data_IF_814901149829
#
_entry.id   IF_814901149829
#
_cell.length_a   1.000
_cell.length_b   1.000
_cell.length_c   1.000
_cell.angle_alpha   90.00
_cell.angle_beta   90.00
_cell.angle_gamma   90.00
#
_symmetry.space_group_name_H-M   'P 1'
#
loop_
_entity.id
_entity.type
_entity.pdbx_description
1 polymer ?
#
# COMPACT_ATOMS: atom_id res chain seq x y z
N UNK A 1 10.18 27.88 -12.20
CA UNK A 1 9.19 27.21 -12.13
C UNK A 1 9.33 25.99 -11.64
N UNK A 2 8.91 25.36 -10.86
CA UNK A 2 8.97 23.62 -10.29
C UNK A 2 7.18 23.35 -11.54
N UNK A 3 7.53 21.57 -12.03
CA UNK A 3 6.60 21.27 -12.58
C UNK A 3 5.65 20.71 -11.68
N UNK A 4 4.59 20.53 -12.13
CA UNK A 4 3.23 19.95 -11.44
C UNK A 4 3.57 18.24 -11.51
N UNK A 5 3.81 18.12 -10.73
CA UNK A 5 3.28 16.55 -10.33
C UNK A 5 2.50 15.43 -10.25
N UNK A 6 1.83 15.82 -9.27
CA UNK A 6 -0.12 15.98 -9.29
C UNK A 6 -1.09 16.58 -9.11
N UNK A 7 -2.42 16.69 -9.37
CA UNK A 7 -3.64 17.30 -9.41
C UNK A 7 -4.80 16.38 -8.80
N UNK A 8 -4.88 17.17 -7.53
CA UNK A 8 -6.29 16.58 -6.42
C UNK A 8 -7.60 17.65 -6.60
N UNK A 9 -8.44 17.18 -6.97
CA UNK A 9 -9.49 17.92 -5.81
C UNK A 9 -9.80 17.99 -5.01
N UNK A 10 -9.84 18.93 -4.55
CA UNK A 10 -9.93 19.05 -2.92
C UNK A 10 -11.35 20.06 -2.46
N UNK A 11 -11.17 21.05 -1.18
CA UNK A 11 -11.95 21.34 -0.71
C UNK A 11 -11.33 22.70 -0.83
N UNK A 12 -12.62 23.71 -1.70
CA UNK A 12 -12.22 24.73 -2.06
C UNK A 12 -11.57 24.92 -3.41
N UNK A 13 -11.39 23.88 -3.93
CA UNK A 13 -10.54 24.12 -5.37
C UNK A 13 -9.99 22.63 -5.60
N UNK A 14 -8.97 23.32 -6.60
CA UNK A 14 -7.86 21.98 -7.67
C UNK A 14 -6.44 22.54 -6.88
N UNK A 15 -6.09 21.26 -5.82
CA UNK A 15 -4.30 21.34 -5.31
C UNK A 15 -3.68 21.27 -6.41
N UNK A 16 -2.54 21.95 -6.47
CA UNK A 16 -1.86 21.73 -7.65
C UNK A 16 -0.17 21.42 -7.08
N UNK A 17 0.13 19.85 -6.77
CA UNK A 17 1.16 19.04 -6.01
C UNK A 17 2.50 19.34 -6.74
N UNK A 18 3.59 20.39 -6.70
CA UNK A 18 4.87 20.80 -7.51
C UNK A 18 5.89 20.28 -6.54
N UNK A 19 7.23 19.90 -7.22
CA UNK A 19 8.42 19.62 -7.01
C UNK A 19 9.15 21.22 -5.16
N UNK A 20 7.96 21.83 -5.88
CA UNK A 20 8.67 22.74 -5.14
C UNK A 20 7.36 23.41 -3.25
N UNK A 21 6.71 23.18 -3.62
CA UNK A 21 4.97 23.52 -2.94
C UNK A 21 3.96 22.90 -3.23
N UNK A 22 2.67 23.20 -2.91
CA UNK A 22 1.29 23.00 -2.81
C UNK A 22 0.73 24.59 -3.22
N UNK A 23 -0.02 24.20 -3.76
CA UNK A 23 -1.10 25.51 -4.40
C UNK A 23 -2.38 24.94 -4.37
N UNK A 24 -3.30 26.13 -4.28
CA UNK A 24 -4.68 25.74 -4.14
C UNK A 24 -5.39 26.41 -5.35
N UNK A 25 -5.71 26.15 -6.21
CA UNK A 25 -6.36 26.87 -7.58
C UNK A 25 -7.97 26.82 -7.64
N UNK A 26 -8.25 28.02 -7.33
CA UNK A 26 -9.63 28.36 -7.06
C UNK A 26 -10.59 29.20 -8.47
N UNK A 27 -11.54 29.33 -8.77
CA UNK A 27 -12.40 30.57 -9.51
C UNK A 27 -12.05 32.19 -8.69
N UNK A 28 -11.73 32.26 -7.56
CA UNK A 28 -11.68 33.43 -6.92
C UNK A 28 -13.14 33.90 -6.51
N UNK A 29 -14.20 34.44 -6.68
CA UNK A 29 -15.08 34.97 -6.12
C UNK A 29 -16.09 33.83 -6.99
N UNK A 30 -15.77 33.36 -7.85
CA UNK A 30 -16.81 32.78 -8.73
C UNK A 30 -16.44 31.24 -8.05
N UNK A 31 -17.56 30.21 -8.32
CA UNK A 31 -17.44 29.15 -8.14
C UNK A 31 -16.80 27.74 -9.03
N UNK A 32 -16.50 28.61 -10.47
CA UNK A 32 -16.09 27.91 -11.76
C UNK A 32 -14.85 28.60 -11.69
N UNK A 33 -13.38 27.87 -12.02
CA UNK A 33 -11.98 28.26 -12.58
C UNK A 33 -12.25 28.40 -14.32
N UNK A 34 -12.04 29.12 -14.63
CA UNK A 34 -11.71 30.25 -15.70
C UNK A 34 -10.41 30.72 -16.15
N UNK A 35 -9.95 31.07 -17.38
CA UNK A 35 -8.96 31.09 -17.34
C UNK A 35 -8.14 32.95 -16.76
N UNK A 36 -9.61 33.76 -16.44
CA UNK A 36 -9.36 35.06 -16.55
C UNK A 36 -10.01 34.66 -15.15
N UNK A 37 -10.32 34.25 -14.42
CA UNK A 37 -10.32 34.19 -12.69
C UNK A 37 -9.48 32.94 -12.01
N UNK A 38 -8.95 32.72 -12.65
CA UNK A 38 -7.98 31.61 -12.07
C UNK A 38 -6.89 32.19 -11.09
N UNK A 39 -6.54 31.63 -10.01
CA UNK A 39 -6.07 32.87 -8.15
C UNK A 39 -5.34 31.05 -7.91
N UNK A 40 -4.14 31.05 -7.93
CA UNK A 40 -3.42 29.84 -7.59
C UNK A 40 -2.78 30.66 -5.86
N UNK A 41 -3.27 30.46 -4.98
CA UNK A 41 -3.07 30.51 -3.28
C UNK A 41 -1.80 29.75 -3.11
N UNK A 42 -0.46 29.67 -2.38
CA UNK A 42 0.19 28.59 -1.51
C UNK A 42 -0.06 28.50 -0.46
N UNK A 43 0.10 27.29 -0.41
CA UNK A 43 -0.72 26.38 0.79
C UNK A 43 0.45 26.01 1.81
N UNK A 44 1.67 25.28 1.26
CA UNK A 44 2.40 24.70 2.22
C UNK A 44 4.12 24.80 0.99
N UNK A 45 5.22 24.94 1.02
CA UNK A 45 6.18 25.22 0.47
C UNK A 45 7.24 24.16 0.30
N UNK A 46 6.22 22.56 0.89
CA UNK A 46 6.49 21.67 1.32
C UNK A 46 6.25 20.85 -0.32
N UNK A 47 7.54 20.81 -1.43
CA UNK A 47 7.17 19.78 -2.28
C UNK A 47 6.65 18.00 -2.51
N UNK A 48 6.12 17.95 -3.28
CA UNK A 48 5.87 16.51 -3.01
C UNK A 48 6.51 15.81 -4.28
N UNK A 49 6.90 14.15 -3.95
CA UNK A 49 7.43 13.10 -4.76
C UNK A 49 6.56 12.91 -5.77
N UNK A 50 7.49 11.70 -6.60
CA UNK A 50 6.13 11.22 -7.67
C UNK A 50 5.61 10.33 -7.52
N UNK A 51 5.50 9.99 -6.21
CA UNK A 51 4.63 8.71 -5.92
C UNK A 51 3.22 9.65 -6.19
N UNK A 52 2.06 9.11 -6.12
CA UNK A 52 0.79 9.48 -6.05
C UNK A 52 0.09 9.63 -4.69
N UNK A 53 -0.18 10.89 -4.71
CA UNK A 53 -0.96 11.33 -3.16
C UNK A 53 -2.15 10.34 -3.19
N UNK A 54 -2.60 10.31 -2.09
CA UNK A 54 -3.83 9.63 -1.70
C UNK A 54 -5.10 9.96 -0.79
N UNK A 55 -6.39 9.99 -1.07
CA UNK A 55 -6.93 11.04 -0.45
C UNK A 55 -7.70 10.00 0.26
N UNK A 56 -7.81 10.28 1.83
CA UNK A 56 -7.95 9.29 2.65
C UNK A 56 -9.48 10.08 3.38
N UNK A 57 -10.36 10.09 3.37
CA UNK A 57 -11.62 11.07 3.52
C UNK A 57 -11.03 12.73 3.43
N UNK A 58 -11.43 13.37 4.07
CA UNK A 58 -11.36 14.53 4.00
C UNK A 58 -9.60 15.54 3.47
N UNK A 59 -8.95 14.20 4.49
CA UNK A 59 -7.45 14.67 4.60
C UNK A 59 -6.57 13.97 2.88
N UNK A 60 -5.25 14.40 2.75
CA UNK A 60 -4.62 14.05 1.65
C UNK A 60 -3.14 13.82 2.05
N UNK A 61 -2.74 12.23 1.86
CA UNK A 61 -1.63 11.74 2.35
C UNK A 61 -0.61 11.92 0.76
N UNK A 62 0.82 12.59 1.27
CA UNK A 62 1.45 12.58 0.28
C UNK A 62 2.86 12.11 0.64
N UNK A 63 3.99 11.75 0.03
CA UNK A 63 5.37 11.92 0.03
C UNK A 63 6.37 12.85 -0.12
N UNK A 64 6.82 13.52 0.89
CA UNK A 64 7.61 15.01 0.34
C UNK A 64 8.44 14.83 -0.90
N UNK A 65 8.93 15.88 -1.38
CA UNK A 65 9.86 16.02 -2.47
C UNK A 65 11.28 15.23 -2.61
N UNK A 66 11.59 15.22 -1.04
CA UNK A 66 13.11 14.92 -0.87
C UNK A 66 13.02 13.51 -0.22
N UNK A 67 11.51 12.45 -0.56
CA UNK A 67 11.85 11.46 -0.47
C UNK A 67 11.65 10.76 1.18
N UNK A 68 11.92 11.35 2.03
CA UNK A 68 11.69 10.44 3.34
C UNK A 68 11.14 10.80 4.66
N UNK A 69 10.10 11.61 4.29
CA UNK A 69 8.84 11.82 4.95
C UNK A 69 7.57 11.94 4.01
N UNK A 70 6.33 11.40 5.03
CA UNK A 70 5.24 11.27 4.82
C UNK A 70 4.55 11.93 5.49
N UNK A 71 3.53 12.79 4.93
CA UNK A 71 2.56 13.99 5.28
C UNK A 71 1.34 13.83 5.12
N UNK A 72 0.38 14.26 5.81
CA UNK A 72 -0.81 14.75 5.31
C UNK A 72 -1.56 15.96 5.79
N UNK A 73 -1.88 16.07 4.58
CA UNK A 73 -2.52 17.34 4.38
C UNK A 73 -3.99 17.15 4.98
N UNK A 74 -4.40 18.43 5.67
CA UNK A 74 -5.62 18.57 6.11
C UNK A 74 -6.08 19.90 6.03
N UNK A 75 -7.27 20.13 5.61
CA UNK A 75 -7.99 21.33 5.92
C UNK A 75 -8.30 21.76 6.99
N UNK A 76 -7.61 23.17 7.44
CA UNK A 76 -7.99 24.18 8.89
C UNK A 76 -9.49 24.94 8.31
N UNK A 77 -10.20 24.51 8.91
CA UNK A 77 -11.61 25.61 8.55
C UNK A 77 -11.23 27.24 9.25
N UNK A 78 -10.39 27.14 9.85
CA UNK A 78 -10.46 28.56 11.25
C UNK A 78 -9.37 29.31 9.73
N UNK A 79 -7.86 28.89 10.03
CA UNK A 79 -7.53 29.21 8.58
C UNK A 79 -7.08 29.79 6.88
N UNK A 80 -8.60 28.69 6.71
CA UNK A 80 -8.96 28.40 5.26
C UNK A 80 -7.69 28.17 4.51
N UNK A 81 -6.75 27.53 5.47
CA UNK A 81 -4.95 26.91 4.76
C UNK A 81 -5.15 25.35 5.02
N UNK A 82 -4.88 24.95 4.01
CA UNK A 82 -3.88 23.53 4.09
C UNK A 82 -2.89 23.45 4.62
N UNK A 83 -2.95 22.61 5.78
CA UNK A 83 -1.75 22.84 7.09
C UNK A 83 -1.41 21.02 6.74
N UNK A 84 0.26 21.05 6.20
CA UNK A 84 0.69 19.26 6.49
C UNK A 84 1.46 19.29 8.06
N UNK A 85 0.99 18.11 8.33
CA UNK A 85 2.05 17.36 9.38
C UNK A 85 2.31 16.02 8.86
N UNK A 86 3.60 15.53 9.41
CA UNK A 86 4.38 14.26 9.31
C UNK A 86 3.83 13.61 9.98
N UNK A 87 3.17 12.40 9.08
CA UNK A 87 3.18 11.17 9.97
C UNK A 87 4.08 10.56 10.28
N UNK A 88 5.14 10.16 9.53
CA UNK A 88 6.37 9.27 9.49
C UNK A 88 7.71 9.75 10.87
N UNK A 89 7.46 10.99 11.64
CA UNK A 89 8.24 11.24 12.74
C UNK A 89 8.55 10.61 13.78
N UNK A 90 7.80 9.88 14.20
CA UNK A 90 8.38 8.46 15.00
C UNK A 90 8.80 7.69 14.15
N UNK A 91 7.85 7.76 12.72
CA UNK A 91 8.91 5.93 12.58
C UNK A 91 10.03 6.36 11.13
N UNK A 92 10.95 7.73 11.10
CA UNK A 92 11.97 8.55 11.03
C UNK A 92 13.13 7.42 10.25
N UNK A 93 13.02 6.27 11.12
CA UNK A 93 14.63 5.41 11.01
C UNK A 93 14.14 4.49 9.75
N UNK A 94 12.78 4.29 9.78
CA UNK A 94 12.15 3.35 8.39
C UNK A 94 12.18 4.03 7.14
N UNK A 95 12.60 5.23 6.89
CA UNK A 95 12.56 6.12 5.67
C UNK A 95 13.98 6.59 5.76
N UNK A 96 15.09 6.39 6.63
CA UNK A 96 16.26 6.71 6.38
C UNK A 96 17.39 6.32 5.23
N UNK A 97 18.15 6.61 4.94
CA UNK A 97 19.58 5.99 4.01
C UNK A 97 18.86 5.54 2.53
N UNK A 98 18.32 6.88 2.00
CA UNK A 98 17.46 6.04 0.49
C UNK A 98 16.33 5.15 0.73
N UNK A 99 16.13 4.98 1.86
CA UNK A 99 14.61 4.35 2.08
C UNK A 99 13.70 5.21 1.31
N UNK A 100 13.15 5.53 0.17
CA UNK A 100 11.57 5.73 -0.51
C UNK A 100 10.93 4.87 -0.86
N UNK A 101 9.72 5.38 -0.86
CA UNK A 101 8.05 4.96 -1.02
C UNK A 101 8.11 5.35 -2.77
N UNK A 102 7.96 3.78 -3.12
CA UNK A 102 7.94 3.86 -4.65
C UNK A 102 6.59 3.45 -5.17
N UNK A 103 5.82 3.02 -4.79
CA UNK A 103 3.99 3.06 -4.63
C UNK A 103 3.74 2.48 -3.26
N UNK A 104 2.36 2.61 -3.07
CA UNK A 104 1.16 2.66 -1.86
C UNK A 104 0.16 2.29 -2.54
N UNK A 105 -0.99 1.76 -1.77
CA UNK A 105 -2.39 1.63 -1.89
C UNK A 105 -3.30 2.02 -0.67
N UNK A 106 -4.38 2.49 -0.63
CA UNK A 106 -5.00 2.75 0.52
C UNK A 106 -5.97 1.66 0.66
N UNK A 107 -6.77 0.66 1.20
CA UNK A 107 -7.59 -0.07 1.69
C UNK A 107 -8.37 0.41 2.84
N UNK A 108 -9.76 1.06 2.63
CA UNK A 108 -10.56 1.59 3.79
C UNK A 108 -11.16 0.45 4.45
N UNK A 109 -11.39 -0.68 3.89
CA UNK A 109 -12.64 -1.74 4.59
C UNK A 109 -11.70 -3.07 5.10
N UNK A 110 -11.83 -3.96 5.56
CA UNK A 110 -12.46 -3.29 7.00
C UNK A 110 -11.32 -2.95 7.55
N UNK A 111 -10.19 -2.69 7.27
CA UNK A 111 -9.05 -1.78 8.10
C UNK A 111 -8.87 -1.06 7.41
N UNK A 112 -8.47 0.18 8.20
CA UNK A 112 -7.97 1.64 7.27
C UNK A 112 -6.73 1.30 7.24
N UNK A 113 -5.69 0.98 6.05
CA UNK A 113 -4.45 0.74 5.89
C UNK A 113 -4.24 1.39 4.48
N UNK A 114 -2.98 2.07 4.57
CA UNK A 114 -2.03 2.47 3.32
C UNK A 114 -0.80 1.41 3.80
N UNK A 115 -1.01 0.65 2.02
CA UNK A 115 -0.03 -0.23 2.09
C UNK A 115 1.18 0.12 1.58
N UNK A 116 2.56 0.48 2.16
CA UNK A 116 3.58 1.69 1.22
C UNK A 116 4.76 0.76 0.68
N UNK A 117 5.12 0.06 -0.62
CA UNK A 117 5.91 0.01 -0.49
C UNK A 117 7.65 0.63 -0.78
N UNK A 118 8.68 -0.01 -0.22
CA UNK A 118 9.87 0.79 0.19
C UNK A 118 10.86 0.09 -1.06
N UNK A 119 11.64 1.24 -1.72
CA UNK A 119 12.48 1.24 -2.79
C UNK A 119 13.89 -0.53 -2.38
N UNK A 120 13.77 -0.88 -1.24
CA UNK A 120 14.40 -1.76 -1.40
C UNK A 120 13.71 -3.28 -0.74
N UNK A 121 12.20 -3.56 -1.37
CA UNK A 121 11.05 -4.18 -1.12
C UNK A 121 10.74 -4.27 -0.61
N UNK A 122 10.73 -3.68 1.12
CA UNK A 122 10.00 -4.25 2.25
C UNK A 122 8.72 -3.31 1.74
N UNK A 123 7.68 -3.62 2.57
CA UNK A 123 6.44 -3.17 2.60
C UNK A 123 6.15 -2.32 4.03
N UNK A 124 5.53 -1.27 4.16
CA UNK A 124 5.25 -0.30 5.45
C UNK A 124 3.55 -0.47 5.19
N UNK A 125 2.74 -1.58 6.31
CA UNK A 125 1.76 -0.91 6.94
C UNK A 125 1.81 -0.23 7.51
N UNK A 126 0.93 1.17 7.01
CA UNK A 126 0.62 2.63 7.89
C UNK A 126 -0.93 2.13 8.30
N UNK A 127 -1.23 1.88 9.60
CA UNK A 127 -2.34 2.37 10.10
C UNK A 127 -3.35 4.06 10.18
N UNK A 128 -3.60 4.35 10.09
CA UNK A 128 -4.43 5.58 10.09
C UNK A 128 -6.17 5.92 10.92
N UNK A 129 -5.95 5.94 12.18
CA UNK A 129 -7.36 6.24 12.51
C UNK A 129 -7.29 7.51 13.26
N UNK A 130 -7.67 8.79 12.69
CA UNK A 130 -8.03 9.91 12.99
C UNK A 130 -8.52 10.24 14.20
N UNK A 131 -9.63 10.07 14.47
CA UNK A 131 -10.49 9.76 15.43
C UNK A 131 -10.13 9.89 16.86
N UNK A 132 -9.22 8.34 16.76
CA UNK A 132 -7.79 7.89 17.83
C UNK A 132 -7.12 8.45 18.01
N UNK A 133 -6.41 9.53 16.81
CA UNK A 133 -5.15 10.21 16.55
C UNK A 133 -3.97 8.34 16.56
N UNK A 134 -4.29 7.60 15.89
CA UNK A 134 -3.62 6.59 15.70
C UNK A 134 -3.10 7.17 14.31
N UNK A 135 -1.71 6.81 14.07
CA UNK A 135 -0.51 7.23 13.22
C UNK A 135 1.10 5.87 13.24
N UNK A 136 0.34 4.61 12.98
CA UNK A 136 1.48 4.12 13.51
C UNK A 136 1.71 3.18 12.12
N UNK A 137 3.43 2.99 12.02
CA UNK A 137 4.06 2.43 11.01
C UNK A 137 4.13 1.40 11.55
N UNK A 138 4.33 0.28 10.43
CA UNK A 138 5.17 -1.41 10.59
C UNK A 138 6.00 -1.60 9.96
N UNK A 139 6.72 -2.50 9.72
CA UNK A 139 7.24 -3.01 8.70
C UNK A 139 7.56 -4.70 8.31
N UNK A 140 7.15 -4.98 7.15
CA UNK A 140 6.85 -6.43 6.74
C UNK A 140 7.86 -7.10 6.23
N UNK A 141 8.50 -7.94 5.91
CA UNK A 141 9.58 -8.83 5.23
C UNK A 141 8.78 -10.21 4.28
N UNK A 142 9.12 -10.26 3.21
CA UNK A 142 9.15 -12.01 2.75
C UNK A 142 10.07 -12.20 2.01
N UNK A 143 10.55 -13.42 2.03
CA UNK A 143 11.58 -13.99 1.08
C UNK A 143 11.47 -13.32 -0.40
N UNK A 144 11.91 -11.94 -0.21
CA UNK A 144 11.50 -11.73 -1.73
C UNK A 144 12.16 -10.09 -1.84
N UNK A 145 10.92 -9.22 -2.53
CA UNK A 145 11.10 -7.56 -2.62
C UNK A 145 9.66 -7.77 -3.08
N UNK A 146 8.97 -6.94 -2.48
CA UNK A 146 7.93 -6.05 -2.99
C UNK A 146 7.99 -5.05 -3.89
N UNK A 147 7.63 -4.92 -5.15
CA UNK A 147 7.70 -3.88 -6.10
C UNK A 147 6.77 -2.86 -6.09
N UNK A 148 5.49 -3.52 -5.86
CA UNK A 148 4.34 -2.59 -6.31
C UNK A 148 2.89 -3.17 -5.47
N UNK A 149 2.29 -2.15 -5.08
CA UNK A 149 1.12 -2.92 -4.39
C UNK A 149 -0.23 -2.46 -4.99
N UNK A 150 -1.46 -2.70 -5.17
CA UNK A 150 -2.71 -1.86 -5.26
C UNK A 150 -3.90 -2.91 -4.57
N UNK A 151 -4.95 -1.86 -4.59
CA UNK A 151 -6.04 -2.13 -3.49
C UNK A 151 -6.93 -2.29 -4.43
N UNK A 152 -7.67 -3.27 -4.19
CA UNK A 152 -9.24 -3.51 -5.42
C UNK A 152 -10.11 -3.96 -3.99
N UNK A 153 -11.14 -3.51 -4.94
CA UNK A 153 -12.41 -4.05 -4.08
C UNK A 153 -13.23 -5.33 -4.16
N UNK A 154 -13.28 -6.09 -3.57
CA UNK A 154 -13.64 -7.14 -4.06
C UNK A 154 -15.15 -7.55 -2.77
N UNK A 155 -15.96 -7.69 -3.17
CA UNK A 155 -18.05 -7.37 -2.77
C UNK A 155 -17.36 -6.15 -1.67
N UNK A 156 -17.47 -6.70 -0.38
CA UNK A 156 -17.73 -5.62 0.72
C UNK A 156 -16.04 -5.48 1.32
N UNK A 157 -15.31 -6.22 0.57
CA UNK A 157 -13.81 -5.60 1.61
C UNK A 157 -12.59 -5.05 0.42
N UNK A 158 -11.89 -4.81 0.89
CA UNK A 158 -10.89 -3.98 0.04
C UNK A 158 -9.62 -5.51 0.02
N UNK A 159 -8.69 -5.70 -0.69
CA UNK A 159 -7.80 -7.24 -1.04
C UNK A 159 -7.04 -6.33 -1.63
N UNK A 160 -5.64 -5.82 -1.34
CA UNK A 160 -4.15 -5.62 -1.37
C UNK A 160 -3.76 -6.92 -2.48
N UNK A 161 -3.50 -6.31 -3.51
CA UNK A 161 -2.70 -7.13 -4.51
C UNK A 161 -1.29 -6.56 -4.69
N UNK A 162 -0.04 -7.45 -4.62
CA UNK A 162 1.02 -7.06 -4.19
C UNK A 162 2.12 -7.91 -6.16
N UNK A 163 2.58 -7.18 -6.19
CA UNK A 163 3.71 -7.17 -7.12
C UNK A 163 5.82 -7.64 -6.32
N UNK A 164 5.49 -8.86 -6.45
CA UNK A 164 6.45 -9.41 -5.93
C UNK A 164 7.19 -9.98 -6.04
N UNK A 165 8.73 -9.96 -6.45
CA UNK A 165 9.75 -10.53 -6.94
C UNK A 165 10.28 -11.82 -6.32
N UNK A 166 10.75 -12.63 -6.75
CA UNK A 166 11.24 -14.04 -5.83
C UNK A 166 11.76 -14.76 -6.61
N UNK A 167 13.13 -15.28 -6.10
CA UNK A 167 13.83 -16.07 -6.78
C UNK A 167 13.33 -17.53 -6.31
N UNK A 168 12.77 -18.46 -8.24
CA UNK A 168 12.50 -19.76 -8.09
C UNK A 168 12.98 -20.98 -8.07
N UNK A 169 14.42 -20.32 -7.65
CA UNK A 169 15.41 -21.51 -7.80
C UNK A 169 16.29 -21.66 -9.22
N UNK A 170 16.08 -20.88 -10.59
CA UNK A 170 16.79 -20.39 -11.19
C UNK A 170 16.99 -19.37 -11.44
N UNK A 171 15.90 -18.16 -11.55
CA UNK A 171 15.91 -16.75 -11.83
C UNK A 171 14.89 -15.70 -11.03
N UNK A 172 15.30 -14.72 -11.14
CA UNK A 172 14.18 -14.02 -9.96
C UNK A 172 13.00 -13.73 -11.35
N UNK A 173 11.90 -14.26 -11.06
CA UNK A 173 10.29 -13.94 -11.45
C UNK A 173 9.58 -12.91 -10.20
N UNK A 174 8.84 -12.61 -11.26
CA UNK A 174 7.61 -11.41 -10.76
C UNK A 174 6.14 -12.22 -10.60
N UNK A 175 5.58 -12.44 -9.23
CA UNK A 175 4.54 -12.89 -9.20
C UNK A 175 3.57 -12.08 -8.62
N UNK A 176 1.63 -12.14 -8.66
CA UNK A 176 1.23 -11.32 -8.43
C UNK A 176 0.27 -11.83 -7.01
N UNK A 177 0.74 -11.72 -6.21
CA UNK A 177 0.00 -11.89 -4.46
C UNK A 177 -0.97 -11.47 -3.96
N UNK A 178 -1.80 -11.91 -3.44
CA UNK A 178 -2.89 -10.88 -2.46
C UNK A 178 -2.53 -11.37 -1.12
N UNK A 179 -2.59 -10.64 -0.05
CA UNK A 179 -2.79 -10.53 1.40
C UNK A 179 -3.84 -11.38 1.47
N UNK A 180 -3.51 -12.65 3.11
CA UNK A 180 -4.82 -13.15 3.04
C UNK A 180 -5.79 -12.05 3.55
N UNK A 181 -7.03 -12.48 3.78
CA UNK A 181 -7.43 -11.66 5.07
C UNK A 181 -7.26 -12.01 6.13
N UNK A 182 -7.46 -10.61 7.24
CA UNK A 182 -7.15 -11.13 8.40
C UNK A 182 -8.55 -11.90 9.51
N UNK A 183 -9.12 -11.68 9.32
CA UNK A 183 -10.34 -12.26 9.51
C UNK A 183 -10.54 -13.70 9.20
N UNK A 184 -10.73 -14.47 10.13
CA UNK A 184 -10.66 -16.52 9.68
C UNK A 184 -11.77 -17.03 10.15
N UNK A 185 -12.54 -17.52 9.49
CA UNK A 185 -13.85 -18.22 10.29
C UNK A 185 -13.18 -19.20 10.47
N UNK A 186 -12.43 -19.73 10.27
CA UNK A 186 -12.07 -21.45 10.77
C UNK A 186 -10.31 -21.46 10.80
N UNK A 187 -9.91 -22.17 11.55
CA UNK A 187 -8.84 -22.43 12.01
C UNK A 187 -8.02 -22.82 10.87
N UNK A 188 -8.51 -23.93 9.65
CA UNK A 188 -7.92 -24.61 8.69
C UNK A 188 -7.63 -23.47 7.66
N UNK A 189 -7.99 -22.51 7.46
CA UNK A 189 -8.38 -20.83 6.23
C UNK A 189 -6.75 -20.22 7.14
N UNK A 190 -6.38 -20.60 8.16
CA UNK A 190 -5.31 -20.34 8.91
C UNK A 190 -3.83 -19.68 8.32
N UNK A 191 -3.70 -19.26 7.31
CA UNK A 191 -2.41 -19.84 6.73
C UNK A 191 -1.34 -18.94 7.05
N UNK A 192 -0.13 -19.88 8.00
CA UNK A 192 0.75 -19.11 8.46
C UNK A 192 2.09 -18.96 7.76
N UNK A 193 1.93 -18.78 6.40
CA UNK A 193 3.33 -18.74 5.43
C UNK A 193 3.61 -17.71 4.83
N UNK A 194 4.59 -17.77 4.23
CA UNK A 194 5.15 -15.77 3.51
C UNK A 194 4.71 -15.90 2.67
N UNK A 195 4.42 -17.38 1.35
CA UNK A 195 3.39 -17.51 0.47
C UNK A 195 3.09 -18.89 0.46
N UNK A 196 1.91 -18.70 0.02
CA UNK A 196 1.28 -20.14 -0.60
C UNK A 196 0.26 -20.26 -1.70
N UNK A 197 -0.02 -21.08 -1.76
CA UNK A 197 -0.67 -21.29 -3.13
C UNK A 197 -1.91 -22.36 -2.89
N UNK A 198 -3.14 -22.01 -2.91
CA UNK A 198 -4.20 -23.03 -2.63
C UNK A 198 -4.66 -23.98 -4.08
N UNK A 199 -4.48 -24.94 -3.61
CA UNK A 199 -5.47 -26.30 -4.52
C UNK A 199 -7.03 -26.02 -4.36
N UNK A 200 -7.65 -25.21 -4.51
CA UNK A 200 -9.05 -25.15 -3.99
C UNK A 200 -10.16 -26.35 -4.49
N UNK A 201 -10.91 -26.46 -4.32
CA UNK A 201 -12.15 -27.13 -4.30
C UNK A 201 -12.19 -28.45 -5.79
N UNK A 202 -11.18 -28.05 -6.89
CA UNK A 202 -10.85 -28.93 -7.77
C UNK A 202 -10.73 -30.37 -7.41
N UNK A 203 -10.46 -30.95 -5.97
CA UNK A 203 -10.39 -32.57 -5.86
C UNK A 203 -11.10 -32.58 -4.54
N UNK A 204 -12.82 -32.32 -4.50
CA UNK A 204 -13.60 -32.42 -3.33
C UNK A 204 -13.27 -34.06 -2.90
N UNK A 205 -12.70 -35.25 -3.40
CA UNK A 205 -12.64 -36.24 -2.75
C UNK A 205 -11.13 -36.56 -2.80
N UNK A 206 -10.39 -35.79 -2.45
CA UNK A 206 -8.66 -36.65 -1.60
C UNK A 206 -8.34 -36.01 -0.71
N UNK A 207 -7.89 -36.95 -0.21
CA UNK A 207 -7.14 -36.58 1.18
C UNK A 207 -5.35 -36.73 0.85
N UNK A 208 -5.19 -35.46 1.39
CA UNK A 208 -3.47 -35.34 1.83
C UNK A 208 -3.01 -36.59 3.14
N UNK A 209 -2.53 -37.56 3.18
CA UNK A 209 -1.65 -37.45 4.33
C UNK A 209 -0.21 -37.23 4.68
N UNK A 210 0.07 -37.26 5.73
CA UNK A 210 1.89 -37.16 6.61
C UNK A 210 1.88 -37.75 6.87
N UNK A 211 2.85 -38.76 6.50
CA UNK A 211 2.96 -40.04 7.22
C UNK A 211 3.64 -40.15 8.40
N UNK A 212 4.58 -38.70 9.15
CA UNK A 212 5.53 -38.25 10.26
C UNK A 212 4.60 -37.09 10.84
N UNK A 213 4.56 -36.70 12.07
CA UNK A 213 4.02 -35.25 12.72
C UNK A 213 5.50 -34.42 12.42
N UNK A 214 6.54 -35.05 12.29
CA UNK A 214 8.36 -33.99 12.17
C UNK A 214 8.99 -35.07 11.65
N UNK A 215 9.86 -34.10 11.33
CA UNK A 215 11.32 -35.08 10.68
C UNK A 215 11.97 -34.18 9.05
N UNK A 216 12.88 -34.70 8.96
CA UNK A 216 13.67 -34.48 7.68
C UNK A 216 13.62 -35.60 6.83
N UNK A 217 12.55 -35.29 5.32
CA UNK A 217 12.25 -36.06 4.23
C UNK A 217 10.73 -36.91 5.33
N UNK A 218 9.94 -35.89 5.84
CA UNK A 218 8.24 -36.55 5.57
C UNK A 218 7.65 -37.17 4.92
N UNK A 219 7.30 -38.27 4.17
CA UNK A 219 6.41 -38.37 3.19
C UNK A 219 4.92 -37.56 3.32
N UNK A 220 4.93 -36.81 2.40
CA UNK A 220 2.99 -36.96 1.56
C UNK A 220 2.61 -36.97 0.87
N UNK A 221 1.60 -37.71 1.42
CA UNK A 221 0.53 -38.91 -0.11
C UNK A 221 -0.24 -38.25 0.21
N UNK A 222 -1.02 -38.75 -1.18
CA UNK A 222 -2.45 -38.38 -1.94
C UNK A 222 -3.63 -39.28 -1.71
N UNK A 223 -4.74 -39.32 -1.46
CA UNK A 223 -5.53 -40.36 -1.96
C UNK A 223 -5.37 -40.70 -3.92
N UNK A 224 -5.53 -39.31 -4.01
CA UNK A 224 -5.30 -39.00 -5.73
C UNK A 224 -3.96 -38.93 -5.88
N UNK A 225 -4.24 -39.07 -7.64
CA UNK A 225 -2.87 -38.34 -8.08
C UNK A 225 -2.79 -36.92 -8.57
N UNK A 226 -2.77 -36.12 -7.22
CA UNK A 226 -2.37 -34.69 -7.03
C UNK A 226 -1.34 -34.28 -7.20
N UNK A 227 -0.24 -35.31 -7.18
CA UNK A 227 1.28 -34.53 -7.06
C UNK A 227 2.00 -35.28 -8.62
N UNK A 228 2.92 -34.44 -9.36
CA UNK A 228 3.04 -34.73 -10.38
C UNK A 228 4.92 -34.25 -10.83
N UNK A 229 5.69 -34.82 -11.51
CA UNK A 229 7.26 -34.57 -11.59
C UNK A 229 7.42 -33.06 -11.45
N UNK A 230 6.79 -32.59 -12.19
CA UNK A 230 6.71 -30.97 -12.46
C UNK A 230 6.02 -29.95 -11.09
N UNK A 231 5.86 -30.73 -9.54
CA UNK A 231 5.58 -30.33 -8.61
C UNK A 231 6.55 -30.30 -7.46
N UNK A 232 7.87 -30.99 -8.10
CA UNK A 232 9.09 -30.89 -7.29
C UNK A 232 10.47 -29.81 -7.64
N UNK A 233 10.62 -29.06 -6.21
CA UNK A 233 11.10 -27.61 -5.86
C UNK A 233 9.59 -26.41 -5.94
N UNK A 234 9.21 -27.00 -6.13
CA UNK A 234 7.81 -25.98 -6.33
C UNK A 234 7.99 -25.50 -5.05
N UNK A 235 8.43 -24.36 -3.96
CA UNK A 235 7.92 -23.84 -2.63
C UNK A 235 6.81 -22.85 -2.73
#
# INVERSE_FOLDING_TARGET
LSPIRHMIAARGGLLLMTQGGIWLLTGGNDTSVSPINALADPQTYNGVSRVPPLSIGPDILYVEGKGSSVKLLSFNDFSKVYGGISVSILANHLFKNGKEIVAWSHAESPHNIVWAVRSDGAILPFTYVKEQSVYAWTQCWTKGLFKDCITVQEDTVDVEYLMVQRFDGERYSKFIEMFMPREIDQVEDAWCADCALSLGATYPNSSIYVMASSGNGVHVASSTNLFSASDVGMI
#
